data_IF_717948002463
#
_entry.id   IF_717948002463
#
_cell.length_a   1.000
_cell.length_b   1.000
_cell.length_c   1.000
_cell.angle_alpha   90.00
_cell.angle_beta   90.00
_cell.angle_gamma   90.00
#
_symmetry.space_group_name_H-M   'P 1'
#
loop_
_entity.id
_entity.type
_entity.pdbx_description
1 polymer ?
#
# COMPACT_ATOMS: atom_id res chain seq x y z
N UNK A 1 5.46 -2.63 -8.13
CA UNK A 1 4.98 -3.30 -7.00
C UNK A 1 3.98 -1.71 -6.34
N UNK A 2 2.53 -1.82 -6.29
CA UNK A 2 2.22 -1.05 -4.90
C UNK A 2 2.17 -1.34 -3.60
N UNK A 3 1.98 -0.78 -3.49
CA UNK A 3 2.04 -0.70 -1.41
C UNK A 3 1.32 0.06 -1.22
N UNK A 4 0.21 -0.29 0.26
CA UNK A 4 -0.87 0.40 0.68
C UNK A 4 -0.22 0.30 1.96
N UNK A 5 0.02 1.35 2.74
CA UNK A 5 0.70 1.77 4.36
C UNK A 5 -0.92 2.51 4.92
N UNK A 6 -1.25 1.37 6.04
CA UNK A 6 -2.33 1.97 6.69
C UNK A 6 -1.90 1.95 8.23
N UNK A 7 -2.41 3.63 8.43
CA UNK A 7 -1.54 3.88 9.72
C UNK A 7 -3.06 3.59 10.64
N UNK A 8 -2.93 2.98 11.71
CA UNK A 8 -3.92 2.31 12.66
C UNK A 8 -3.04 3.01 14.16
N UNK A 9 -3.59 3.30 15.39
CA UNK A 9 -3.12 4.25 16.20
C UNK A 9 -1.74 4.71 16.61
N UNK A 10 -1.49 2.74 17.37
CA UNK A 10 -0.45 2.58 17.22
C UNK A 10 0.47 1.40 16.68
N UNK A 11 0.25 1.25 15.35
CA UNK A 11 0.52 0.18 14.24
C UNK A 11 0.45 0.93 13.21
N UNK A 12 1.13 -0.02 12.14
CA UNK A 12 1.28 0.07 10.90
C UNK A 12 1.02 -1.19 10.12
N UNK A 13 0.23 -1.06 8.91
CA UNK A 13 0.16 -2.46 7.95
C UNK A 13 0.72 -2.23 6.92
N UNK A 14 1.45 -2.59 6.17
CA UNK A 14 1.85 -2.93 4.72
C UNK A 14 1.29 -3.99 4.17
N UNK A 15 0.44 -3.14 2.97
CA UNK A 15 -0.39 -4.03 2.03
C UNK A 15 0.67 -4.28 0.60
N UNK A 16 0.70 -5.22 0.05
CA UNK A 16 1.85 -5.01 -1.37
C UNK A 16 0.82 -6.15 -2.50
N UNK A 17 0.68 -5.66 -3.85
CA UNK A 17 0.08 -5.76 -4.77
C UNK A 17 0.71 -5.61 -6.11
N UNK A 18 0.41 -6.77 -7.34
CA UNK A 18 1.27 -6.49 -8.08
C UNK A 18 0.54 -5.28 -8.64
N UNK A 19 -0.28 -4.90 -9.62
CA UNK A 19 -0.96 -4.09 -10.37
C UNK A 19 -1.83 -3.14 -9.16
N UNK A 20 -2.05 -1.80 -10.00
CA UNK A 20 -2.22 0.02 -9.41
C UNK A 20 -3.52 -0.28 -9.05
N UNK A 21 -4.56 -1.20 -9.83
CA UNK A 21 -6.25 -1.32 -9.70
C UNK A 21 -6.15 -1.88 -8.49
N UNK A 22 -5.54 -3.25 -8.40
CA UNK A 22 -5.88 -3.92 -6.98
C UNK A 22 -5.78 -3.45 -5.36
N UNK A 23 -4.54 -2.27 -5.53
CA UNK A 23 -4.52 -1.22 -4.41
C UNK A 23 -5.28 -0.46 -4.21
N UNK A 24 -5.69 0.35 -5.39
CA UNK A 24 -6.47 1.32 -5.07
C UNK A 24 -7.81 0.71 -4.67
N UNK A 25 -8.42 -0.43 -5.31
CA UNK A 25 -9.60 -0.97 -4.73
C UNK A 25 -9.56 -1.12 -3.21
N UNK A 26 -8.50 -1.84 -2.55
CA UNK A 26 -8.47 -1.69 -1.47
C UNK A 26 -8.14 -0.61 -0.75
N UNK A 27 -7.50 0.08 -1.53
CA UNK A 27 -7.59 1.36 -0.51
C UNK A 27 -9.29 2.34 -0.52
N UNK A 28 -9.84 2.18 -1.27
CA UNK A 28 -11.94 2.74 -1.18
C UNK A 28 -11.99 1.74 -0.33
N UNK A 29 -11.36 0.43 0.09
CA UNK A 29 -12.23 -0.27 0.87
C UNK A 29 -11.98 0.44 2.86
N UNK A 30 -10.35 0.89 2.62
CA UNK A 30 -10.50 1.27 3.91
C UNK A 30 -11.06 2.32 4.41
N UNK A 31 -11.43 2.64 5.55
CA UNK A 31 -12.16 3.55 6.57
C UNK A 31 -10.52 4.64 7.15
N UNK A 32 -9.48 4.19 7.53
CA UNK A 32 -8.93 4.12 8.57
C UNK A 32 -7.45 5.70 7.21
N UNK A 33 -6.89 6.35 7.41
CA UNK A 33 -5.89 6.87 6.84
C UNK A 33 -4.73 5.75 6.14
N UNK A 34 -4.41 6.30 5.06
CA UNK A 34 -3.82 5.23 4.39
C UNK A 34 -2.91 6.11 3.25
N UNK A 35 -1.45 5.53 2.79
CA UNK A 35 -0.90 6.17 1.59
C UNK A 35 -0.54 4.97 0.81
N UNK A 36 -1.16 4.76 -0.32
CA UNK A 36 -0.64 4.09 -1.65
C UNK A 36 0.74 4.70 -2.18
N UNK A 37 1.39 4.05 -2.23
CA UNK A 37 3.33 4.33 -3.05
C UNK A 37 3.20 2.88 -4.22
N UNK A 38 3.82 3.53 -5.16
CA UNK A 38 4.54 2.46 -6.28
C UNK A 38 6.29 2.70 -5.74
N UNK A 39 6.53 1.18 -5.81
CA UNK A 39 7.77 0.40 -5.51
C UNK A 39 8.05 0.27 -6.80
N UNK A 40 9.09 0.65 -7.33
CA UNK A 40 10.13 -0.12 -8.50
C UNK A 40 11.51 -0.78 -7.46
N UNK A 41 11.03 -1.70 -7.08
CA UNK A 41 12.16 -2.15 -6.74
C UNK A 41 13.31 -2.68 -7.53
N UNK A 42 14.07 -1.85 -8.27
CA UNK A 42 15.49 -2.50 -8.68
C UNK A 42 15.89 -2.89 -7.54
N UNK A 43 16.20 -3.92 -6.90
CA UNK A 43 17.47 -3.81 -6.33
C UNK A 43 19.00 -3.77 -6.98
N UNK A 44 19.63 -2.94 -5.99
CA UNK A 44 21.09 -2.35 -6.75
C UNK A 44 21.43 -3.55 -5.59
N UNK A 45 22.02 -4.09 -6.19
CA UNK A 45 23.05 -5.10 -5.30
C UNK A 45 24.25 -4.42 -5.56
#
# INVERSE_FOLDING_TARGET
MWVVTLFEEENFRIYEFETKEEAVKAMEELQLPAILSFTNLTLVA
#
